data_IF_554143218713
#
_entry.id   IF_554143218713
#
_cell.length_a   1.000
_cell.length_b   1.000
_cell.length_c   1.000
_cell.angle_alpha   90.00
_cell.angle_beta   90.00
_cell.angle_gamma   90.00
#
_symmetry.space_group_name_H-M   'P 1'
#
loop_
_entity.id
_entity.type
_entity.pdbx_description
1 polymer ?
#
# COMPACT_ATOMS: atom_id res chain seq x y z
N UNK A 1 -30.95 -17.71 -8.88
CA UNK A 1 -29.45 -17.37 -8.77
C UNK A 1 -29.18 -16.68 -7.52
N UNK A 2 -28.85 -17.37 -6.74
CA UNK A 2 -28.46 -17.48 -5.23
C UNK A 2 -27.88 -15.91 -5.03
N UNK A 3 -28.60 -15.05 -4.60
CA UNK A 3 -28.14 -14.02 -4.04
C UNK A 3 -27.42 -13.67 -2.85
N UNK A 4 -26.11 -14.19 -3.00
CA UNK A 4 -24.97 -13.97 -1.52
C UNK A 4 -25.14 -12.68 -1.22
N UNK A 5 -26.07 -12.44 0.21
CA UNK A 5 -26.28 -11.68 1.60
C UNK A 5 -24.85 -10.88 1.91
N UNK A 6 -24.31 -10.14 1.16
CA UNK A 6 -23.00 -9.76 1.93
C UNK A 6 -23.59 -9.05 2.98
N UNK A 7 -22.84 -8.95 4.22
CA UNK A 7 -23.66 -8.35 5.59
C UNK A 7 -23.01 -7.19 5.29
N UNK A 8 -22.48 -6.85 4.67
CA UNK A 8 -21.56 -5.18 4.08
C UNK A 8 -21.48 -5.18 2.92
N UNK A 9 -21.69 -3.86 2.37
CA UNK A 9 -21.40 -4.21 0.54
C UNK A 9 -19.77 -3.96 1.03
N UNK A 10 -19.47 -4.28 -0.37
CA UNK A 10 -18.32 -4.78 -0.52
C UNK A 10 -17.53 -3.19 -1.25
N UNK A 11 -18.34 -2.56 -1.44
CA UNK A 11 -17.94 -0.89 -1.97
C UNK A 11 -18.34 -0.04 -1.19
N UNK A 12 -16.88 0.63 -1.23
CA UNK A 12 -17.22 1.89 -0.02
C UNK A 12 -17.38 3.18 -0.98
N UNK A 13 -19.05 3.37 -1.44
CA UNK A 13 -19.59 3.96 -2.21
C UNK A 13 -19.25 5.57 -1.67
N UNK A 14 -18.62 5.76 -0.55
CA UNK A 14 -18.54 7.18 -0.38
C UNK A 14 -17.05 7.46 -1.16
N UNK A 15 -16.20 6.58 -0.24
CA UNK A 15 -14.49 6.45 -0.92
C UNK A 15 -14.57 6.87 -2.25
N UNK A 16 -15.56 5.99 -3.23
CA UNK A 16 -15.29 6.04 -4.51
C UNK A 16 -15.87 7.74 -4.86
N UNK A 17 -16.90 8.09 -4.38
CA UNK A 17 -17.34 9.36 -4.62
C UNK A 17 -16.41 10.90 -4.15
N UNK A 18 -16.10 10.71 -3.06
CA UNK A 18 -14.72 11.13 -2.53
C UNK A 18 -13.07 11.20 -3.42
N UNK A 19 -12.93 10.35 -3.96
CA UNK A 19 -12.10 9.76 -4.97
C UNK A 19 -12.35 10.57 -6.52
N UNK A 20 -13.16 10.61 -6.81
CA UNK A 20 -13.56 10.79 -8.02
C UNK A 20 -13.77 12.04 -8.14
N UNK A 21 -14.26 12.91 -7.21
CA UNK A 21 -14.18 14.61 -6.92
C UNK A 21 -12.90 14.98 -7.05
N UNK A 22 -11.82 14.42 -7.11
CA UNK A 22 -10.56 15.07 -6.97
C UNK A 22 -9.63 15.53 -8.51
N UNK A 23 -9.32 16.70 -8.45
CA UNK A 23 -8.54 17.07 -9.40
C UNK A 23 -7.67 16.17 -9.56
N UNK A 24 -6.55 16.04 -10.96
CA UNK A 24 -5.64 15.65 -11.49
C UNK A 24 -4.26 15.85 -10.15
N UNK A 25 -4.13 17.17 -9.53
CA UNK A 25 -3.31 17.58 -8.79
C UNK A 25 -3.58 16.75 -7.49
N UNK A 26 -4.64 17.15 -6.91
CA UNK A 26 -5.16 16.50 -6.07
C UNK A 26 -5.17 15.01 -5.39
N UNK A 27 -5.22 14.11 -6.78
CA UNK A 27 -4.98 12.68 -6.89
C UNK A 27 -3.47 12.48 -6.89
N UNK A 28 -2.53 13.33 -7.16
CA UNK A 28 -0.70 13.04 -7.37
C UNK A 28 -0.57 13.50 -5.67
N UNK A 29 -1.36 14.36 -4.88
CA UNK A 29 -1.07 14.52 -3.61
C UNK A 29 -1.29 13.25 -2.94
N UNK A 30 -2.76 12.66 -2.98
CA UNK A 30 -3.06 11.69 -2.12
C UNK A 30 -2.20 10.80 -2.58
N UNK A 31 -1.73 10.40 -3.50
CA UNK A 31 -0.78 9.61 -3.77
C UNK A 31 0.45 9.47 -3.33
N UNK A 32 1.27 10.64 -3.02
CA UNK A 32 2.12 11.31 -2.56
C UNK A 32 2.33 10.61 -0.93
N UNK A 33 1.07 11.05 -0.60
CA UNK A 33 0.95 11.35 1.09
C UNK A 33 0.54 10.00 1.17
N UNK A 34 -0.09 9.16 0.67
CA UNK A 34 -0.07 7.69 0.98
C UNK A 34 1.36 7.03 0.90
N UNK A 35 1.92 7.26 -0.14
CA UNK A 35 3.59 6.22 -0.69
C UNK A 35 4.34 6.96 0.66
N UNK A 36 4.30 7.94 0.99
CA UNK A 36 5.35 8.65 2.17
C UNK A 36 5.00 8.04 3.51
N UNK A 37 3.17 7.70 3.83
CA UNK A 37 3.03 6.78 5.19
C UNK A 37 3.92 5.47 4.70
N UNK A 38 2.89 5.02 3.95
CA UNK A 38 3.51 3.50 3.59
C UNK A 38 5.22 3.11 3.83
N UNK A 39 5.99 4.21 2.87
CA UNK A 39 7.86 4.07 3.34
C UNK A 39 7.92 4.57 4.56
N UNK A 40 7.06 5.21 5.48
CA UNK A 40 7.19 6.09 6.59
C UNK A 40 7.42 4.34 7.58
N UNK A 41 6.15 3.69 7.70
CA UNK A 41 5.60 3.20 8.24
C UNK A 41 6.67 1.56 8.01
N UNK A 42 6.80 1.19 7.02
CA UNK A 42 7.83 0.07 6.30
C UNK A 42 9.39 0.28 7.13
N UNK A 43 10.10 1.61 7.01
CA UNK A 43 11.44 2.32 7.63
C UNK A 43 11.12 2.26 9.25
N UNK A 44 9.49 2.52 9.95
CA UNK A 44 9.76 2.58 11.43
C UNK A 44 9.93 1.13 11.66
N UNK A 45 9.50 0.14 11.13
CA UNK A 45 9.53 -1.12 11.25
C UNK A 45 10.32 -1.47 11.00
N UNK A 46 11.33 -1.35 10.24
CA UNK A 46 12.72 -1.98 9.80
C UNK A 46 13.54 -0.82 10.59
N UNK A 47 13.48 -0.11 11.04
CA UNK A 47 14.35 0.67 12.65
C UNK A 47 14.05 -0.22 13.95
N UNK A 48 13.06 -0.87 14.33
CA UNK A 48 13.13 -2.07 15.27
C UNK A 48 13.67 -2.80 14.64
N UNK A 49 13.52 -3.50 13.91
CA UNK A 49 14.30 -4.60 14.19
C UNK A 49 15.68 -4.95 13.47
N UNK A 50 16.10 -3.27 13.02
CA UNK A 50 17.99 -3.40 12.92
C UNK A 50 17.90 -2.37 13.49
N UNK A 51 17.99 -1.64 14.70
CA UNK A 51 18.32 -0.67 15.60
C UNK A 51 19.91 0.06 15.46
N UNK A 52 20.99 -0.85 14.58
CA UNK A 52 22.34 -0.59 14.34
C UNK A 52 22.52 0.06 12.82
N UNK A 53 21.27 -0.23 12.28
CA UNK A 53 21.63 0.36 11.04
C UNK A 53 21.55 1.76 10.85
N UNK A 54 22.39 2.44 9.81
CA UNK A 54 22.44 4.03 9.48
C UNK A 54 20.86 4.07 9.06
N UNK A 55 21.05 5.21 8.44
CA UNK A 55 19.88 5.95 7.99
C UNK A 55 19.74 5.35 6.41
N UNK A 56 20.95 5.64 5.55
CA UNK A 56 21.24 5.08 4.01
C UNK A 56 20.74 3.45 4.36
N UNK A 57 21.26 2.57 4.85
CA UNK A 57 21.05 1.32 5.02
C UNK A 57 20.01 0.45 5.19
N UNK A 58 19.15 1.51 5.67
CA UNK A 58 17.62 1.45 6.27
C UNK A 58 16.77 1.91 4.92
N UNK A 59 17.32 2.59 4.44
CA UNK A 59 16.78 3.01 2.88
C UNK A 59 17.02 2.37 2.00
N UNK A 60 18.11 1.28 1.86
CA UNK A 60 18.72 0.18 1.23
C UNK A 60 17.37 -0.92 1.76
N UNK A 61 17.31 -1.50 2.70
CA UNK A 61 16.11 -2.48 3.37
C UNK A 61 14.85 -1.97 2.81
N UNK A 62 14.46 -0.68 3.12
CA UNK A 62 12.89 -0.28 2.41
C UNK A 62 12.86 -0.73 0.68
N UNK A 63 13.82 -0.12 0.44
CA UNK A 63 14.12 -0.44 -1.34
C UNK A 63 13.77 -2.11 -1.13
N UNK A 64 14.35 -3.08 -0.85
CA UNK A 64 14.12 -4.50 -1.03
C UNK A 64 13.42 -4.85 -0.21
N UNK A 65 12.31 -4.43 0.56
CA UNK A 65 11.28 -5.24 0.91
C UNK A 65 10.16 -4.93 -0.21
N UNK A 66 10.01 -3.62 -0.92
CA UNK A 66 9.34 -3.12 -1.76
C UNK A 66 9.59 -3.94 -3.04
N UNK A 67 11.09 -4.35 -3.60
CA UNK A 67 11.16 -4.99 -4.83
C UNK A 67 10.38 -6.65 -4.50
N UNK A 68 10.60 -6.86 -3.10
CA UNK A 68 10.03 -8.54 -2.49
C UNK A 68 8.11 -8.33 -2.64
N UNK A 69 7.65 -6.96 -2.57
CA UNK A 69 6.67 -7.15 -2.61
C UNK A 69 5.59 -7.46 -3.97
N UNK A 70 7.18 -6.32 -5.01
CA UNK A 70 6.46 -6.33 -6.15
C UNK A 70 6.67 -7.90 -6.81
N UNK A 71 7.76 -8.36 -6.29
CA UNK A 71 8.06 -9.95 -7.10
C UNK A 71 6.76 -10.74 -6.37
N UNK A 72 5.99 -10.57 -5.19
CA UNK A 72 4.97 -11.21 -4.71
C UNK A 72 3.73 -10.70 -5.97
N UNK A 73 3.30 -9.72 -6.19
CA UNK A 73 2.61 -9.51 -6.74
C UNK A 73 2.60 -10.36 -8.38
N UNK A 74 3.56 -10.17 -8.63
CA UNK A 74 3.52 -10.59 -10.16
C UNK A 74 3.85 -12.22 -10.17
N UNK A 75 3.67 -12.79 -9.16
CA UNK A 75 3.67 -14.22 -9.27
C UNK A 75 1.88 -14.47 -9.49
N UNK A 76 1.87 -15.18 -10.66
CA UNK A 76 -0.36 -15.92 -10.55
C UNK A 76 0.02 -16.44 -9.63
N UNK A 77 -1.52 -16.24 -9.13
CA UNK A 77 -1.79 -17.31 -8.34
C UNK A 77 -1.94 -18.25 -8.64
N UNK A 78 -2.06 -19.54 -8.48
CA UNK A 78 -2.22 -20.68 -9.13
C UNK A 78 -3.75 -20.61 -9.14
N UNK A 79 -4.98 -20.66 -10.13
CA UNK A 79 -6.28 -20.99 -9.89
C UNK A 79 -6.51 -22.39 -9.48
N UNK A 80 -6.92 -22.41 -8.09
CA UNK A 80 -7.84 -23.66 -7.08
C UNK A 80 -8.72 -23.49 -7.83
#
# INVERSE_FOLDING_TARGET
MDVQRYRFDPIDHQFMRLRGRLSPGERLQAMLAAREWVVGAIRGRLRRRYPDLTLYELNLKVLEEIERAERRQARPQPLS
#
